data_IF_007001074145
#
_entry.id   IF_007001074145
#
_cell.length_a   1.000
_cell.length_b   1.000
_cell.length_c   1.000
_cell.angle_alpha   90.00
_cell.angle_beta   90.00
_cell.angle_gamma   90.00
#
_symmetry.space_group_name_H-M   'P 1'
#
loop_
_entity.id
_entity.type
_entity.pdbx_description
1 polymer ?
#
# COMPACT_ATOMS: atom_id res chain seq x y z
N UNK A 1 -12.60 -5.49 -3.07
CA UNK A 1 -12.60 -6.43 -4.40
C UNK A 1 -12.16 -6.27 -5.38
N UNK A 2 -10.76 -6.94 -6.01
CA UNK A 2 -10.09 -6.85 -6.92
C UNK A 2 -10.39 -7.11 -8.43
N UNK A 3 -10.63 -6.59 -9.48
CA UNK A 3 -10.80 -7.06 -10.60
C UNK A 3 -9.59 -8.00 -12.01
N UNK A 4 -9.82 -8.43 -12.40
CA UNK A 4 -8.47 -9.20 -13.40
C UNK A 4 -7.60 -7.82 -13.73
N UNK A 5 -6.25 -8.16 -13.34
CA UNK A 5 -5.54 -6.96 -13.61
C UNK A 5 -5.58 -5.54 -13.05
N UNK A 6 -6.69 -5.44 -11.64
CA UNK A 6 -6.71 -4.63 -11.08
C UNK A 6 -5.03 -3.68 -10.23
N UNK A 7 -5.01 -2.43 -10.57
CA UNK A 7 -4.15 -1.45 -9.69
C UNK A 7 -4.54 -0.25 -9.59
N UNK A 8 -3.94 -0.22 -7.74
CA UNK A 8 -4.99 0.78 -7.14
C UNK A 8 -4.14 0.95 -5.77
N UNK A 9 -4.03 2.37 -5.48
CA UNK A 9 -3.17 2.21 -3.77
C UNK A 9 -4.47 2.73 -2.63
N UNK A 10 -3.63 2.45 -1.52
CA UNK A 10 -4.39 2.85 -0.72
C UNK A 10 -3.30 4.22 -0.02
N UNK A 11 -3.66 5.26 -0.12
CA UNK A 11 -2.66 6.72 0.43
C UNK A 11 -3.09 6.54 1.40
N UNK A 12 -1.83 6.78 2.39
CA UNK A 12 -1.59 6.99 4.20
C UNK A 12 -0.95 7.97 4.35
N UNK A 13 -1.61 9.45 5.12
CA UNK A 13 -0.74 10.38 4.98
C UNK A 13 -0.16 11.64 3.64
N UNK A 14 -1.55 11.11 2.72
CA UNK A 14 -1.44 11.77 1.14
C UNK A 14 -1.81 13.37 1.63
N UNK A 15 -1.14 14.11 0.86
CA UNK A 15 -1.48 15.52 0.59
C UNK A 15 -2.44 15.49 -0.39
N UNK A 16 -3.22 16.73 -0.66
CA UNK A 16 -4.32 16.77 -1.87
C UNK A 16 -3.65 17.07 -2.84
N UNK A 17 -2.61 17.04 -3.38
CA UNK A 17 -1.97 17.26 -4.72
C UNK A 17 -0.69 16.52 -4.69
N UNK A 18 -0.15 16.45 -6.07
CA UNK A 18 0.90 15.64 -6.20
C UNK A 18 0.99 14.20 -6.75
N UNK A 19 1.81 13.75 -7.04
CA UNK A 19 1.74 12.26 -7.00
C UNK A 19 2.11 11.48 -5.63
N UNK A 20 0.78 11.15 -5.28
CA UNK A 20 0.32 10.37 -4.15
C UNK A 20 1.25 9.27 -3.55
N UNK A 21 1.69 8.54 -4.66
CA UNK A 21 2.78 7.27 -4.19
C UNK A 21 4.26 7.80 -3.81
N UNK A 22 4.61 8.98 -4.04
CA UNK A 22 5.73 9.58 -3.96
C UNK A 22 5.71 11.28 -2.84
N UNK A 23 5.06 11.62 -3.18
CA UNK A 23 4.69 12.75 -1.74
C UNK A 23 3.58 12.68 -1.01
N UNK A 24 2.69 11.24 -1.10
CA UNK A 24 2.26 11.13 -0.06
C UNK A 24 3.06 9.30 0.67
N UNK A 25 2.14 8.51 1.27
CA UNK A 25 2.36 7.06 1.36
C UNK A 25 1.37 5.60 0.88
N UNK A 26 1.75 5.09 -0.71
CA UNK A 26 1.24 4.34 -1.15
C UNK A 26 1.50 2.91 -0.16
N UNK A 27 0.56 2.11 0.23
CA UNK A 27 0.43 0.78 -0.11
C UNK A 27 -0.52 -0.01 -0.47
N UNK A 28 0.03 -1.06 -1.62
CA UNK A 28 -0.05 -1.08 -2.94
C UNK A 28 -1.35 -1.88 -2.70
N UNK A 29 -2.30 -1.74 -3.79
CA UNK A 29 -3.61 -2.76 -3.77
C UNK A 29 -3.51 -2.81 -5.18
N UNK A 30 -3.20 -4.53 -5.45
CA UNK A 30 -3.31 -5.29 -6.70
C UNK A 30 -2.85 -6.42 -7.44
N UNK A 31 -4.14 -6.50 -8.20
CA UNK A 31 -4.03 -7.95 -8.46
C UNK A 31 -2.87 -8.74 -8.50
N UNK A 32 -1.67 -9.09 -7.79
CA UNK A 32 -0.58 -9.68 -7.62
C UNK A 32 -0.28 -10.63 -9.04
N UNK A 33 -1.46 -11.81 -9.14
CA UNK A 33 -1.17 -12.45 -9.86
C UNK A 33 -1.45 -13.03 -11.86
N UNK A 34 -1.72 -11.43 -11.86
CA UNK A 34 -2.29 -11.16 -13.04
C UNK A 34 -0.97 -10.66 -14.13
N UNK A 35 -0.86 -11.41 -15.20
CA UNK A 35 0.20 -11.30 -16.45
C UNK A 35 1.09 -10.32 -16.74
N UNK A 36 0.46 -8.90 -16.60
CA UNK A 36 0.70 -8.01 -16.83
C UNK A 36 1.73 -7.40 -15.54
N UNK A 37 1.74 -8.39 -14.55
CA UNK A 37 2.38 -7.77 -13.21
C UNK A 37 3.29 -8.30 -12.79
N UNK A 38 4.14 -9.68 -13.50
CA UNK A 38 4.87 -11.07 -13.56
C UNK A 38 6.49 -10.18 -13.02
N UNK A 39 6.73 -9.39 -13.89
CA UNK A 39 8.05 -9.20 -13.89
C UNK A 39 8.22 -7.51 -12.49
N UNK A 40 7.57 -7.71 -11.80
CA UNK A 40 7.10 -6.38 -11.14
C UNK A 40 8.71 -6.66 -10.23
N UNK A 41 9.12 -5.64 -9.33
CA UNK A 41 9.84 -5.89 -8.28
C UNK A 41 9.01 -6.17 -7.06
N UNK A 42 9.82 -6.73 -6.10
CA UNK A 42 8.68 -7.07 -4.96
C UNK A 42 8.47 -5.97 -4.13
N UNK A 43 8.72 -4.71 -3.94
CA UNK A 43 8.01 -3.63 -3.27
C UNK A 43 6.93 -2.86 -4.01
N UNK A 44 6.44 -3.59 -5.19
CA UNK A 44 6.00 -2.82 -6.05
C UNK A 44 4.38 -3.77 -6.02
N UNK A 45 4.24 -4.78 -4.87
CA UNK A 45 2.86 -6.11 -5.15
C UNK A 45 2.43 -5.80 -4.13
N UNK A 46 1.08 -6.05 -3.69
CA UNK A 46 0.18 -5.55 -2.78
C UNK A 46 0.53 -5.95 -1.21
N UNK A 47 -0.12 -4.79 -0.97
CA UNK A 47 0.12 -4.42 0.91
C UNK A 47 1.76 -4.13 0.84
N UNK A 48 2.67 -3.77 -0.02
CA UNK A 48 3.79 -3.50 0.47
C UNK A 48 3.57 -1.62 0.66
N UNK A 49 4.50 -1.12 0.80
CA UNK A 49 4.78 0.43 0.92
C UNK A 49 5.43 0.56 -0.13
N UNK A 50 5.00 0.96 -1.24
CA UNK A 50 5.22 1.39 -2.38
C UNK A 50 6.59 1.84 -2.34
N UNK A 51 7.59 1.37 -3.21
CA UNK A 51 9.05 1.99 -3.50
C UNK A 51 9.99 1.39 -2.14
N UNK A 52 9.71 1.15 -0.77
CA UNK A 52 10.25 1.11 0.58
C UNK A 52 9.92 0.38 1.40
N UNK A 53 9.13 -0.77 1.48
CA UNK A 53 8.95 -1.79 2.54
C UNK A 53 8.13 -2.99 1.26
N UNK A 54 8.90 -4.52 1.47
CA UNK A 54 7.45 -5.27 0.56
C UNK A 54 7.08 -5.76 1.25
N UNK A 55 6.31 -6.40 1.11
CA UNK A 55 4.95 -7.12 1.58
C UNK A 55 5.10 -8.71 1.22
N UNK A 56 4.80 -9.33 2.54
CA UNK A 56 4.54 -10.69 1.83
C UNK A 56 3.13 -11.42 1.01
N UNK A 57 3.43 -12.25 -0.25
CA UNK A 57 2.42 -12.14 -0.88
C UNK A 57 2.16 -13.59 -0.53
N UNK A 58 0.72 -14.25 -1.75
CA UNK A 58 0.38 -15.45 -1.23
C UNK A 58 -0.92 -15.26 -0.68
N UNK A 59 -1.09 -14.21 0.35
CA UNK A 59 -2.42 -13.94 1.30
C UNK A 59 -3.60 -13.42 0.68
N UNK A 60 -3.83 -12.98 -1.04
CA UNK A 60 -4.66 -12.62 -1.68
C UNK A 60 -5.47 -13.81 -1.72
N UNK A 61 -7.20 -13.82 -1.20
CA UNK A 61 -8.23 -14.74 -2.20
C UNK A 61 -7.92 -14.49 -3.68
N UNK A 62 -8.50 -15.51 -4.20
CA UNK A 62 -8.89 -15.58 -5.69
C UNK A 62 -9.70 -14.07 -6.28
N UNK A 63 -9.07 -13.68 -7.29
CA UNK A 63 -9.98 -12.30 -8.45
C UNK A 63 -11.12 -12.86 -8.12
N UNK A 64 -12.06 -11.22 -8.09
CA UNK A 64 -13.36 -11.73 -7.51
C UNK A 64 -13.71 -11.53 -6.41
N UNK A 65 -12.82 -12.00 -5.70
CA UNK A 65 -13.21 -12.44 -4.02
C UNK A 65 -13.62 -11.28 -3.34
N UNK A 66 -14.35 -11.05 -1.62
CA UNK A 66 -13.66 -9.78 -0.96
C UNK A 66 -12.73 -10.34 -0.29
N UNK A 67 -10.90 -9.61 0.08
CA UNK A 67 -10.23 -9.35 0.77
C UNK A 67 -10.98 -8.50 1.76
N UNK A 68 -10.33 -8.66 3.09
CA UNK A 68 -10.16 -7.87 4.24
C UNK A 68 -8.69 -7.38 4.14
N UNK A 69 -8.47 -5.76 4.43
CA UNK A 69 -7.46 -5.44 4.82
C UNK A 69 -7.42 -4.03 5.86
N UNK A 70 -6.32 -4.88 6.89
CA UNK A 70 -6.72 -3.73 8.36
C UNK A 70 -5.12 -3.37 7.77
N UNK A 71 -5.32 -1.59 8.73
CA UNK A 71 -3.36 -1.10 8.34
C UNK A 71 -3.66 -0.29 9.50
N UNK A 72 -2.80 -0.12 10.46
CA UNK A 72 -1.80 0.46 11.18
C UNK A 72 -0.78 1.12 11.13
N UNK A 73 -1.11 2.56 11.17
CA UNK A 73 -0.06 3.11 10.36
C UNK A 73 0.63 3.97 11.73
N UNK A 74 1.12 3.37 12.66
CA UNK A 74 1.86 4.16 13.98
C UNK A 74 3.09 5.20 14.21
N UNK A 75 2.79 6.15 14.05
CA UNK A 75 4.09 7.15 13.73
C UNK A 75 4.84 6.56 12.79
N UNK A 76 6.58 6.00 12.78
CA UNK A 76 6.98 5.91 11.53
C UNK A 76 6.80 3.84 11.51
N UNK A 77 5.85 3.23 12.01
CA UNK A 77 5.62 2.13 12.09
C UNK A 77 4.69 1.60 11.10
N UNK A 78 4.61 0.90 9.96
CA UNK A 78 3.49 0.32 9.13
C UNK A 78 2.74 -0.57 9.50
N UNK A 79 2.32 -1.05 9.38
CA UNK A 79 1.63 -2.81 10.15
C UNK A 79 0.46 -2.93 8.69
N UNK A 80 0.54 -3.74 7.78
CA UNK A 80 -0.57 -4.00 7.11
C UNK A 80 -1.13 -5.68 6.94
N UNK A 81 -2.09 -5.90 7.89
CA UNK A 81 -3.07 -7.10 7.89
C UNK A 81 -4.01 -7.35 6.62
N UNK A 82 -3.47 -8.70 5.56
CA UNK A 82 -4.46 -9.11 4.83
C UNK A 82 -4.87 -10.61 5.29
N UNK A 83 -6.43 -10.40 5.15
CA UNK A 83 -6.91 -11.74 5.51
C UNK A 83 -6.78 -12.32 6.77
N UNK A 84 -6.81 -11.84 7.87
CA UNK A 84 -5.78 -12.44 9.13
C UNK A 84 -4.91 -12.46 9.40
N UNK A 85 -3.80 -12.08 8.16
CA UNK A 85 -2.63 -12.43 7.92
C UNK A 85 -1.49 -11.29 8.26
N UNK A 86 -0.66 -10.89 9.23
CA UNK A 86 0.18 -9.74 8.96
C UNK A 86 1.21 -9.93 7.99
N UNK A 87 1.51 -9.43 6.63
CA UNK A 87 1.89 -9.23 5.45
C UNK A 87 2.85 -8.23 5.45
N UNK A 88 2.93 -6.84 6.08
CA UNK A 88 3.79 -6.18 6.33
C UNK A 88 4.15 -5.83 7.88
N UNK A 89 5.20 -5.82 8.26
CA UNK A 89 5.01 -4.99 9.71
C UNK A 89 6.66 -4.07 9.69
N UNK A 90 6.64 -2.94 9.49
CA UNK A 90 7.91 -2.54 9.48
C UNK A 90 8.07 -1.05 9.42
N UNK A 91 9.09 -0.46 9.73
CA UNK A 91 9.29 1.67 10.23
C UNK A 91 9.99 1.80 8.87
N UNK A 92 9.42 2.29 8.68
CA UNK A 92 9.45 3.81 6.99
C UNK A 92 11.18 4.00 7.77
N UNK A 93 11.46 4.80 8.34
CA UNK A 93 12.69 5.37 8.69
C UNK A 93 13.65 4.46 8.51
N UNK A 94 13.78 2.97 9.00
CA UNK A 94 14.89 2.02 9.43
C UNK A 94 14.65 1.85 8.06
N UNK A 95 13.81 1.59 7.06
CA UNK A 95 13.58 0.90 5.80
C UNK A 95 14.61 2.20 4.82
N UNK A 96 14.12 3.51 5.00
CA UNK A 96 14.51 4.24 4.04
C UNK A 96 16.06 4.69 4.21
N UNK A 97 16.62 4.88 5.69
CA UNK A 97 17.72 5.12 5.85
C UNK A 97 18.70 5.58 5.52
N UNK A 98 19.14 4.79 4.06
CA UNK A 98 20.05 4.99 3.59
C UNK A 98 19.69 5.34 1.79
N UNK A 99 18.36 5.70 1.88
CA UNK A 99 17.29 5.88 0.87
C UNK A 99 16.54 4.53 0.36
N UNK A 100 15.63 5.10 -0.51
CA UNK A 100 14.70 3.76 -0.98
C UNK A 100 14.98 2.77 -1.51
N UNK A 101 14.39 1.63 -1.49
CA UNK A 101 14.66 0.29 -2.12
C UNK A 101 14.64 0.04 -3.84
N UNK A 102 13.52 1.47 -4.38
CA UNK A 102 13.20 2.09 -5.73
C UNK A 102 14.28 2.71 -5.83
N UNK A 103 15.01 3.10 -5.09
CA UNK A 103 16.17 4.20 -5.09
C UNK A 103 15.42 5.92 -5.72
N UNK A 104 14.17 5.99 -5.65
CA UNK A 104 13.53 7.73 -6.00
C UNK A 104 13.21 8.07 -4.57
N UNK A 105 13.00 9.18 -4.94
CA UNK A 105 13.15 10.29 -3.68
C UNK A 105 11.87 9.99 -3.11
N UNK A 106 11.31 9.74 -1.70
CA UNK A 106 9.73 9.46 -1.29
C UNK A 106 9.34 10.42 -0.25
N UNK A 107 9.33 12.14 -0.38
CA UNK A 107 9.21 12.72 0.04
C UNK A 107 7.94 12.52 1.69
N UNK A 108 7.24 11.85 0.80
CA UNK A 108 5.87 11.96 1.70
C UNK A 108 6.15 10.80 2.57
N UNK A 109 7.22 9.86 2.79
CA UNK A 109 7.57 9.46 3.98
C UNK A 109 7.75 10.50 5.35
N UNK A 110 8.03 11.92 5.36
CA UNK A 110 8.31 12.45 6.11
C UNK A 110 6.70 13.13 6.96
N UNK A 111 5.77 12.82 5.93
CA UNK A 111 3.92 13.23 6.52
C UNK A 111 4.17 12.42 7.72
N UNK A 112 3.75 13.47 8.63
CA UNK A 112 3.18 13.37 10.05
C UNK A 112 1.65 12.96 9.72
N UNK A 113 1.16 13.84 9.05
CA UNK A 113 -0.38 13.74 8.89
C UNK A 113 -0.72 14.37 7.07
N UNK A 114 -1.91 13.95 7.30
CA UNK A 114 -2.75 13.84 5.76
C UNK A 114 -3.82 12.77 5.43
N UNK A 115 -4.40 13.11 4.46
CA UNK A 115 -5.71 12.26 3.93
C UNK A 115 -4.77 10.46 3.95
N UNK A 116 -6.25 9.94 3.99
CA UNK A 116 -6.46 8.78 3.39
C UNK A 116 -7.20 8.90 2.11
N UNK A 117 -6.76 8.00 1.13
CA UNK A 117 -7.11 8.20 -0.42
C UNK A 117 -7.17 6.86 -0.96
N UNK A 118 -8.30 6.73 -2.11
CA UNK A 118 -7.42 5.31 -3.13
C UNK A 118 -7.59 6.01 -4.12
N UNK A 119 -6.23 5.64 -4.87
CA UNK A 119 -5.15 6.20 -5.06
C UNK A 119 -5.21 5.67 -7.19
N UNK A 120 -6.64 5.61 -7.62
CA UNK A 120 -7.04 4.74 -8.70
C UNK A 120 -5.97 4.79 -9.85
N UNK A 121 -5.65 3.32 -10.38
CA UNK A 121 -4.62 3.36 -11.37
C UNK A 121 -5.84 3.23 -12.90
N UNK A 122 -7.24 3.89 -12.94
CA UNK A 122 -7.90 3.41 -14.17
C UNK A 122 -8.44 1.98 -14.18
N UNK A 123 -8.33 1.21 -13.17
CA UNK A 123 -8.75 -0.49 -13.35
C UNK A 123 -9.88 -0.09 -12.51
N UNK A 124 -11.01 -1.02 -12.48
CA UNK A 124 -11.79 -1.07 -11.42
C UNK A 124 -11.78 -2.14 -10.09
N UNK A 125 -11.77 -1.33 -9.41
CA UNK A 125 -12.32 -1.39 -7.77
C UNK A 125 -13.39 -1.56 -7.57
N UNK A 126 -13.88 -2.09 -6.05
CA UNK A 126 -14.94 -2.00 -5.35
C UNK A 126 -14.36 -1.80 -4.06
N UNK A 127 -14.54 -1.33 -2.78
CA UNK A 127 -14.44 -0.88 -1.31
C UNK A 127 -15.45 -0.64 -0.43
N UNK A 128 -15.79 -1.56 0.19
CA UNK A 128 -16.48 -1.27 1.58
C UNK A 128 -16.02 -1.76 2.76
N UNK A 129 -16.90 -1.47 3.63
CA UNK A 129 -16.82 -1.60 5.25
C UNK A 129 -15.44 -0.92 5.39
N UNK A 130 -15.45 0.24 4.90
CA UNK A 130 -14.28 1.31 5.26
C UNK A 130 -14.36 1.96 7.00
N UNK A 131 -13.08 1.73 7.65
CA UNK A 131 -13.43 2.09 8.90
C UNK A 131 -12.11 2.81 9.38
N UNK A 132 -12.52 3.91 10.01
CA UNK A 132 -10.89 4.69 10.59
C UNK A 132 -10.76 4.74 12.28
N UNK A 133 -10.14 4.32 13.01
CA UNK A 133 -9.66 4.80 14.05
C UNK A 133 -8.87 5.66 14.41
N UNK A 134 -8.67 6.52 14.98
CA UNK A 134 -7.34 7.43 15.26
C UNK A 134 -6.93 6.42 16.50
N UNK A 135 -5.82 6.56 16.49
CA UNK A 135 -4.41 5.80 17.34
C UNK A 135 -3.97 7.30 18.34
N UNK A 136 -4.68 6.99 19.72
CA UNK A 136 -4.02 7.98 21.01
C UNK A 136 -2.09 7.57 21.34
#
# INVERSE_FOLDING_TARGET
>A
MLTPGANNGLGIRTPQEGDAAYVGMELQILDNEAPVYKDLQVYQYHGSVYGVIPAKRGYLKPVGEWNYQEVVANGDNIKVILNGTTILDGNIRKASKNGTIDGKNHPGLLNKTGHIGFLGHGSEVKFRNIRIKPLK
#
